data_IF_025786012117
#
_entry.id   IF_025786012117
#
_cell.length_a   1.000
_cell.length_b   1.000
_cell.length_c   1.000
_cell.angle_alpha   90.00
_cell.angle_beta   90.00
_cell.angle_gamma   90.00
#
_symmetry.space_group_name_H-M   'P 1'
#
loop_
_entity.id
_entity.type
_entity.pdbx_description
1 polymer ?
#
# COMPACT_ATOMS: atom_id res chain seq x y z
N UNK A 1 -10.28 -8.48 9.98
CA UNK A 1 -9.17 -8.75 9.38
C UNK A 1 -8.20 -7.81 10.57
N UNK A 2 -7.09 -7.89 10.95
CA UNK A 2 -5.54 -6.96 11.67
C UNK A 2 -4.80 -7.59 10.49
N UNK A 3 -4.28 -6.67 9.64
CA UNK A 3 -3.00 -6.33 8.90
C UNK A 3 -1.95 -5.69 9.96
N UNK A 4 -0.96 -6.70 9.95
CA UNK A 4 0.32 -6.29 10.49
C UNK A 4 1.05 -6.82 10.15
N UNK A 5 2.67 -6.55 10.14
CA UNK A 5 3.78 -7.00 10.31
C UNK A 5 4.13 -7.13 8.64
N UNK A 6 3.70 -6.18 7.86
CA UNK A 6 4.08 -5.94 6.49
C UNK A 6 4.94 -5.26 6.60
N UNK A 7 6.66 -5.97 5.91
CA UNK A 7 7.89 -5.60 5.86
C UNK A 7 8.62 -5.61 4.59
N UNK A 8 10.06 -5.15 4.37
CA UNK A 8 10.51 -5.01 3.07
C UNK A 8 10.18 -4.00 2.13
N UNK A 9 9.24 -3.38 2.30
CA UNK A 9 8.74 -2.49 1.24
C UNK A 9 10.20 -1.98 -0.02
N UNK A 10 9.17 -2.36 -1.09
CA UNK A 10 10.27 -1.80 -1.78
C UNK A 10 9.44 -0.96 -2.89
N UNK A 11 10.04 0.12 -3.25
CA UNK A 11 9.18 0.49 -4.99
C UNK A 11 9.24 0.09 -5.75
N UNK A 12 8.04 -0.45 -5.66
CA UNK A 12 7.96 -1.02 -7.90
C UNK A 12 7.58 -0.12 -9.43
N UNK A 13 6.34 0.69 -8.68
CA UNK A 13 6.45 1.58 -9.80
C UNK A 13 5.46 3.04 -9.54
N UNK A 14 5.46 3.98 -10.13
CA UNK A 14 4.68 5.04 -9.87
C UNK A 14 3.64 5.00 -10.84
N UNK A 15 2.43 5.63 -10.67
CA UNK A 15 0.92 6.28 -11.51
C UNK A 15 0.75 7.07 -11.01
N UNK A 16 1.44 8.47 -11.79
CA UNK A 16 1.13 9.54 -11.48
C UNK A 16 -0.28 10.38 -12.58
N UNK A 17 -1.42 10.96 -11.83
CA UNK A 17 -2.06 11.46 -12.49
C UNK A 17 -2.51 12.73 -11.85
N UNK A 18 -2.44 13.61 -13.51
CA UNK A 18 -2.75 15.17 -12.98
C UNK A 18 -2.55 15.49 -11.34
N UNK A 19 -1.51 16.15 -11.15
CA UNK A 19 -1.19 17.26 -10.13
C UNK A 19 -2.09 16.94 -8.45
N UNK A 20 -3.00 16.56 -8.44
CA UNK A 20 -4.29 15.85 -7.42
C UNK A 20 -3.49 14.79 -6.18
N UNK A 21 -3.29 13.80 -6.98
CA UNK A 21 -2.92 12.52 -6.39
C UNK A 21 -1.79 11.97 -6.85
N UNK A 22 -0.42 11.11 -5.89
CA UNK A 22 0.11 10.21 -6.57
C UNK A 22 -0.49 8.98 -5.63
N UNK A 23 -0.26 8.07 -7.43
CA UNK A 23 -0.44 6.34 -6.92
C UNK A 23 0.92 5.83 -6.85
N UNK A 24 0.87 5.05 -6.03
CA UNK A 24 2.07 4.28 -5.92
C UNK A 24 1.95 2.86 -5.80
N UNK A 25 3.02 1.66 -7.02
CA UNK A 25 2.77 0.63 -6.38
C UNK A 25 3.99 0.04 -5.58
N UNK A 26 4.01 -0.78 -4.30
CA UNK A 26 4.95 -1.20 -3.60
C UNK A 26 4.91 -3.15 -3.50
N UNK A 27 5.93 -3.16 -3.53
CA UNK A 27 5.98 -4.50 -2.76
C UNK A 27 6.40 -4.64 -1.81
N UNK A 28 5.43 -5.87 -1.29
CA UNK A 28 5.97 -5.53 0.47
C UNK A 28 6.23 -7.46 0.55
N UNK A 29 7.10 -8.15 1.86
CA UNK A 29 6.80 -9.04 2.70
C UNK A 29 5.43 -9.45 3.64
N UNK A 30 4.24 -9.86 2.90
CA UNK A 30 3.56 -10.02 3.94
C UNK A 30 3.29 -11.29 4.99
N UNK A 31 2.87 -11.03 6.11
CA UNK A 31 2.56 -12.15 6.44
C UNK A 31 1.83 -13.26 5.94
N UNK A 32 2.03 -14.71 6.31
CA UNK A 32 1.29 -16.03 6.03
C UNK A 32 -0.34 -15.60 6.23
N UNK A 33 -0.45 -15.25 6.95
CA UNK A 33 -1.64 -15.23 7.69
C UNK A 33 -2.55 -14.09 7.01
N UNK A 34 -1.79 -13.14 6.62
CA UNK A 34 -2.60 -12.19 5.91
C UNK A 34 -3.08 -12.67 4.38
N UNK A 35 -1.97 -13.27 3.83
CA UNK A 35 -1.86 -14.08 2.65
C UNK A 35 -3.27 -15.08 2.33
N UNK A 36 -2.69 -15.92 3.48
CA UNK A 36 -4.18 -16.74 3.65
C UNK A 36 -5.50 -16.25 3.55
N UNK A 37 -6.10 -15.14 4.75
CA UNK A 37 -6.95 -14.92 4.80
C UNK A 37 -7.55 -13.66 4.05
N UNK A 38 -6.69 -13.43 3.03
CA UNK A 38 -7.10 -12.96 1.77
C UNK A 38 -7.32 -13.34 0.31
N UNK A 39 -6.59 -14.27 0.65
CA UNK A 39 -6.75 -15.71 -0.44
C UNK A 39 -5.47 -15.55 -1.66
N UNK A 40 -4.76 -14.52 -1.30
CA UNK A 40 -3.43 -13.75 -2.44
C UNK A 40 -2.22 -14.24 -2.08
N UNK A 41 -1.44 -14.56 -3.09
CA UNK A 41 -0.51 -15.21 -3.35
C UNK A 41 0.91 -14.12 -3.18
N UNK A 42 0.55 -13.48 -4.73
CA UNK A 42 1.90 -12.00 -4.22
C UNK A 42 1.06 -10.95 -4.69
N UNK A 43 0.98 -10.34 -3.48
CA UNK A 43 0.11 -8.98 -3.34
C UNK A 43 1.29 -7.88 -3.29
N UNK A 44 0.42 -6.41 -3.68
CA UNK A 44 1.33 -5.51 -4.17
C UNK A 44 0.19 -4.38 -3.14
N UNK A 45 1.24 -3.63 -2.98
CA UNK A 45 0.41 -2.40 -1.60
C UNK A 45 -0.08 -1.54 -3.06
N UNK A 46 -1.36 -1.05 -3.08
CA UNK A 46 -1.45 0.23 -4.01
C UNK A 46 -1.69 1.26 -3.37
N UNK A 47 -1.40 2.56 -2.99
CA UNK A 47 -0.60 3.40 -2.17
C UNK A 47 -1.63 4.70 -2.92
N UNK A 48 -2.40 5.60 -2.72
CA UNK A 48 -3.02 6.50 -3.10
C UNK A 48 -2.25 8.07 -2.27
N UNK A 49 -1.90 8.91 -2.49
CA UNK A 49 -1.30 9.30 -1.48
C UNK A 49 -2.17 11.57 -2.06
N UNK A 50 -3.02 11.68 -1.88
CA UNK A 50 -3.77 13.06 -2.07
C UNK A 50 -3.23 14.70 -1.40
N UNK A 51 -2.94 15.39 -2.42
CA UNK A 51 -2.64 16.52 -2.22
C UNK A 51 -2.71 17.46 -1.19
N UNK A 52 -4.34 16.82 -0.78
CA UNK A 52 -4.96 17.36 0.39
C UNK A 52 -5.20 16.45 1.52
N UNK A 53 -3.78 15.67 1.69
CA UNK A 53 -3.18 15.00 2.98
C UNK A 53 -4.12 14.14 3.11
N UNK A 54 -4.65 13.42 2.66
CA UNK A 54 -5.54 12.42 2.32
C UNK A 54 -4.23 10.81 2.09
N UNK A 55 -5.11 9.65 2.61
CA UNK A 55 -4.27 8.19 1.59
C UNK A 55 -5.31 7.14 1.50
N UNK A 56 -4.78 6.59 1.04
CA UNK A 56 -5.88 5.32 0.70
C UNK A 56 -4.55 4.04 0.48
N UNK A 57 -4.80 3.32 1.09
CA UNK A 57 -4.06 1.54 0.50
C UNK A 57 -5.07 1.07 0.07
N UNK A 58 -5.02 0.00 -0.94
CA UNK A 58 -5.38 -1.32 -1.27
C UNK A 58 -4.42 -2.37 -1.42
N UNK A 59 -4.27 -3.48 -1.43
CA UNK A 59 -3.73 -4.70 -1.82
C UNK A 59 -4.47 -5.45 -2.92
N UNK A 60 -3.57 -5.39 -3.60
CA UNK A 60 -3.70 -6.22 -4.71
C UNK A 60 -2.98 -7.49 -5.67
N UNK A 61 -3.77 -8.29 -6.06
CA UNK A 61 -3.04 -9.53 -6.61
C UNK A 61 -3.58 -9.52 -7.74
N UNK A 62 -2.43 -9.30 -8.34
CA UNK A 62 -2.35 -9.67 -10.73
C UNK A 62 -3.00 -10.39 -11.07
N UNK A 63 -2.14 -11.64 -10.13
CA UNK A 63 -2.80 -13.28 -10.69
C UNK A 63 -3.38 -13.72 -10.72
N UNK A 64 -4.34 -13.55 -9.18
CA UNK A 64 -5.60 -13.73 -8.74
C UNK A 64 -6.75 -12.69 -9.33
N UNK A 65 -6.27 -11.55 -10.10
CA UNK A 65 -7.42 -10.45 -10.13
C UNK A 65 -8.31 -10.33 -8.73
N UNK A 66 -7.50 -10.44 -7.29
CA UNK A 66 -8.08 -10.02 -6.19
C UNK A 66 -7.81 -8.48 -5.70
N UNK A 67 -8.17 -8.09 -5.12
CA UNK A 67 -8.90 -6.81 -4.33
C UNK A 67 -9.33 -6.80 -2.98
N UNK A 68 -8.14 -5.98 -2.01
CA UNK A 68 -8.89 -5.77 -0.99
C UNK A 68 -8.84 -3.95 -0.62
N UNK A 69 -9.96 -3.64 -0.08
CA UNK A 69 -9.84 -2.25 -0.01
C UNK A 69 -9.61 -2.39 1.95
N UNK A 70 -8.59 -2.49 2.59
CA UNK A 70 -8.50 -1.98 4.13
C UNK A 70 -9.24 -0.59 4.65
N UNK A 71 -9.82 -0.31 5.50
CA UNK A 71 -9.90 0.22 6.59
C UNK A 71 -8.59 0.56 7.27
N UNK A 72 -8.37 2.08 7.44
CA UNK A 72 -6.90 2.20 8.50
C UNK A 72 -7.26 1.50 9.76
N UNK A 73 -8.22 1.19 10.10
CA UNK A 73 -8.63 0.88 11.77
C UNK A 73 -8.43 -0.41 11.54
N UNK A 74 -7.99 -1.46 10.02
CA UNK A 74 -7.32 -2.87 10.45
C UNK A 74 -6.18 -3.18 10.16
N UNK A 75 -5.41 -1.75 10.09
CA UNK A 75 -4.10 -1.62 10.34
C UNK A 75 -3.58 -1.51 11.56
N UNK A 76 -2.27 -2.43 12.29
CA UNK A 76 -1.96 -1.77 13.12
C UNK A 76 -1.02 -0.97 12.77
N UNK A 77 -1.03 0.39 13.57
CA UNK A 77 -0.84 2.22 13.12
C UNK A 77 0.95 1.71 13.14
N UNK A 78 1.34 1.36 13.17
CA UNK A 78 2.94 1.00 12.89
C UNK A 78 3.10 0.94 11.25
N UNK A 79 2.57 -0.39 11.11
CA UNK A 79 2.22 -0.75 9.58
C UNK A 79 1.84 0.29 8.70
N UNK A 80 0.97 0.67 9.54
CA UNK A 80 0.03 1.66 8.40
C UNK A 80 1.27 3.02 8.31
N UNK A 81 1.79 3.23 9.15
CA UNK A 81 2.86 4.44 9.32
C UNK A 81 4.24 4.66 8.81
N UNK A 82 4.61 3.25 8.64
CA UNK A 82 5.61 2.65 8.03
C UNK A 82 5.30 2.81 6.12
N UNK A 83 4.24 2.16 6.06
CA UNK A 83 3.94 1.72 4.74
C UNK A 83 3.60 3.55 3.81
N UNK A 84 2.76 4.30 4.79
CA UNK A 84 2.71 5.38 4.14
C UNK A 84 4.17 6.73 4.36
N UNK A 85 5.00 6.32 4.76
CA UNK A 85 6.32 6.84 5.40
C UNK A 85 6.94 6.62 4.17
N UNK A 86 6.69 5.20 3.50
CA UNK A 86 7.81 4.97 2.44
C UNK A 86 6.84 5.57 1.26
N UNK A 87 5.89 5.43 1.14
CA UNK A 87 5.19 5.78 -0.18
C UNK A 87 5.33 6.99 -0.23
N UNK A 88 5.44 8.64 0.83
CA UNK A 88 5.63 9.62 0.44
C UNK A 88 7.36 10.14 0.00
N UNK A 89 8.29 8.66 0.84
CA UNK A 89 9.52 9.16 0.29
C UNK A 89 9.61 8.94 -1.15
N UNK A 90 8.95 8.03 -2.18
CA UNK A 90 8.99 7.32 -3.33
C UNK A 90 8.08 8.37 -4.75
N UNK A 91 7.04 9.21 -3.21
CA UNK A 91 6.47 10.02 -4.66
C UNK A 91 6.73 10.89 -4.85
N UNK A 92 6.61 11.94 -6.27
CA UNK A 92 7.17 12.87 -6.96
C UNK A 92 6.56 14.41 -6.62
N UNK A 93 5.63 13.82 -6.19
CA UNK A 93 4.75 15.42 -5.26
C UNK A 93 5.36 15.50 -3.49
N UNK A 94 5.67 14.38 -2.62
CA UNK A 94 6.03 14.63 -1.73
C UNK A 94 7.32 14.64 -1.13
N UNK A 95 8.13 14.03 -2.36
CA UNK A 95 9.68 14.12 -2.34
C UNK A 95 10.11 15.27 -2.11
N UNK A 96 10.91 15.68 -1.44
CA UNK A 96 12.19 16.70 -1.50
C UNK A 96 13.06 17.13 -2.48
#
# INVERSE_FOLDING_TARGET
>A
MHIRGISHLKFHSQLSLKQVEDRLIITADFPYEVLRELGMKEPFLYVTLYARGGTRIKIIDEDNAALYVPTKKEFEQKTYNEIIHFAKRHSRQFSP
#
